data_IF_259244528576
#
_entry.id   IF_259244528576
#
_cell.length_a   1.000
_cell.length_b   1.000
_cell.length_c   1.000
_cell.angle_alpha   90.00
_cell.angle_beta   90.00
_cell.angle_gamma   90.00
#
_symmetry.space_group_name_H-M   'P 1'
#
loop_
_entity.id
_entity.type
_entity.pdbx_description
1 polymer ?
#
# COMPACT_ATOMS: atom_id res chain seq x y z
N UNK A 1 12.15 51.92 13.86
CA UNK A 1 11.92 52.68 12.56
C UNK A 1 12.83 52.05 11.57
N UNK A 2 12.31 51.81 10.23
CA UNK A 2 12.35 51.53 9.17
C UNK A 2 11.69 50.53 8.55
N UNK A 3 10.36 50.71 8.29
CA UNK A 3 9.37 50.04 7.37
C UNK A 3 10.10 50.02 5.80
N UNK A 4 10.20 48.61 5.25
CA UNK A 4 10.21 48.98 4.10
C UNK A 4 9.08 47.86 3.28
N UNK A 5 8.75 48.52 2.28
CA UNK A 5 7.61 48.50 1.67
C UNK A 5 7.79 48.25 0.35
N UNK A 6 7.96 46.89 0.07
CA UNK A 6 8.61 46.69 -1.19
C UNK A 6 6.29 46.41 -2.37
N UNK A 7 6.35 47.46 -2.63
CA UNK A 7 5.36 47.62 -3.72
C UNK A 7 5.42 46.75 -4.88
N UNK A 8 4.79 45.69 -4.89
CA UNK A 8 4.60 44.97 -6.58
C UNK A 8 3.18 44.90 -6.72
N UNK A 9 2.92 45.98 -8.30
CA UNK A 9 2.08 45.81 -8.93
C UNK A 9 1.65 44.87 -9.21
N UNK A 10 1.05 43.49 -9.02
CA UNK A 10 0.35 42.92 -9.92
C UNK A 10 -1.16 42.84 -9.86
N UNK A 11 -1.48 42.96 -11.01
CA UNK A 11 -2.48 42.57 -11.62
C UNK A 11 -3.85 42.12 -10.97
N UNK A 12 -4.88 42.40 -10.41
CA UNK A 12 -5.49 41.61 -9.97
C UNK A 12 -6.00 40.39 -10.84
N UNK A 13 -6.46 39.66 -11.18
CA UNK A 13 -7.38 38.78 -11.99
C UNK A 13 -8.39 39.09 -11.92
N UNK A 14 -9.06 39.43 -13.00
CA UNK A 14 -10.41 39.47 -13.01
C UNK A 14 -11.62 38.49 -12.71
N UNK A 15 -12.25 38.65 -12.29
CA UNK A 15 -13.83 37.35 -12.04
C UNK A 15 -13.68 36.26 -13.02
N UNK A 16 -12.88 35.12 -12.32
CA UNK A 16 -12.63 33.63 -12.44
C UNK A 16 -14.58 33.23 -12.36
N UNK A 17 -15.35 33.49 -13.14
CA UNK A 17 -16.59 32.62 -13.51
C UNK A 17 -16.36 30.79 -12.56
N UNK A 18 -17.25 30.92 -11.70
CA UNK A 18 -17.19 29.74 -11.54
C UNK A 18 -16.89 28.49 -12.36
N UNK A 19 -16.16 27.69 -12.75
CA UNK A 19 -16.09 26.86 -13.70
C UNK A 19 -17.16 25.75 -13.06
N UNK A 20 -17.80 25.43 -13.99
CA UNK A 20 -18.40 23.87 -13.49
C UNK A 20 -17.46 22.97 -13.36
N UNK A 21 -17.13 22.68 -12.08
CA UNK A 21 -16.50 21.16 -11.69
C UNK A 21 -17.40 20.25 -11.95
N UNK A 22 -18.02 19.83 -13.23
CA UNK A 22 -18.69 18.42 -13.57
C UNK A 22 -17.58 17.14 -13.57
N UNK A 23 -17.63 16.37 -12.37
CA UNK A 23 -17.23 15.43 -12.46
C UNK A 23 -18.05 14.29 -13.39
N UNK A 24 -17.25 13.87 -14.35
CA UNK A 24 -17.47 13.28 -14.82
C UNK A 24 -17.76 11.19 -14.29
N UNK A 25 -18.54 11.40 -13.37
CA UNK A 25 -18.63 10.38 -12.27
C UNK A 25 -20.88 10.00 -12.16
N UNK A 26 -20.66 8.85 -11.80
CA UNK A 26 -22.60 8.57 -11.43
C UNK A 26 -22.93 9.29 -10.91
N UNK A 27 -24.29 9.79 -11.68
CA UNK A 27 -24.96 10.90 -10.30
C UNK A 27 -25.28 9.88 -9.05
N UNK A 28 -24.77 10.63 -8.31
CA UNK A 28 -24.93 10.11 -6.88
C UNK A 28 -26.45 9.89 -6.42
N UNK A 29 -27.62 10.44 -6.97
CA UNK A 29 -28.74 10.23 -6.56
C UNK A 29 -29.39 8.75 -7.62
N UNK A 30 -28.35 8.35 -8.37
CA UNK A 30 -28.82 6.86 -8.87
C UNK A 30 -28.73 5.66 -8.39
N UNK A 31 -27.69 5.91 -7.25
CA UNK A 31 -27.12 4.79 -6.24
C UNK A 31 -27.80 4.19 -5.03
N UNK A 32 -29.21 5.19 -4.84
CA UNK A 32 -30.48 4.83 -4.21
C UNK A 32 -31.39 3.69 -4.95
N UNK A 33 -31.35 3.93 -6.25
CA UNK A 33 -31.92 2.88 -6.88
C UNK A 33 -31.60 1.62 -7.61
N UNK A 34 -30.12 1.25 -7.28
CA UNK A 34 -29.70 0.25 -7.86
C UNK A 34 -29.71 -1.34 -6.26
N UNK A 35 -29.39 -0.42 -5.44
CA UNK A 35 -29.33 -1.31 -4.35
C UNK A 35 -30.46 -2.12 -3.81
N UNK A 36 -31.68 -1.77 -4.18
CA UNK A 36 -33.40 -2.24 -3.76
C UNK A 36 -33.32 -3.62 -4.84
N UNK A 37 -32.94 -4.05 -5.79
CA UNK A 37 -32.73 -5.14 -6.85
C UNK A 37 -31.86 -6.34 -6.18
N UNK A 38 -31.17 -5.93 -5.56
CA UNK A 38 -30.35 -7.21 -5.25
C UNK A 38 -30.40 -8.13 -4.39
N UNK A 39 -32.11 -8.41 -4.11
CA UNK A 39 -32.61 -9.80 -2.97
C UNK A 39 -32.99 -10.53 -3.82
N UNK A 40 -32.44 -12.02 -3.48
CA UNK A 40 -32.98 -13.68 -3.58
C UNK A 40 -32.77 -13.96 -5.14
N UNK A 41 -31.58 -15.07 -5.04
CA UNK A 41 -31.37 -16.23 -6.27
C UNK A 41 -31.97 -17.20 -5.47
N UNK A 42 -33.01 -17.47 -6.66
CA UNK A 42 -34.17 -18.84 -6.45
C UNK A 42 -33.54 -19.60 -6.34
N UNK A 43 -33.72 -20.98 -5.58
CA UNK A 43 -33.37 -22.00 -5.41
C UNK A 43 -34.06 -22.83 -6.16
N UNK A 44 -33.47 -23.34 -7.46
CA UNK A 44 -34.25 -24.27 -8.48
C UNK A 44 -33.73 -25.62 -7.97
N UNK A 45 -34.63 -26.08 -7.45
CA UNK A 45 -34.60 -27.38 -6.79
C UNK A 45 -33.88 -28.85 -8.24
N UNK A 46 -32.84 -29.87 -8.14
CA UNK A 46 -32.62 -30.97 -8.89
C UNK A 46 -33.32 -31.94 -9.11
N UNK A 47 -34.27 -32.30 -9.58
CA UNK A 47 -35.00 -33.76 -9.42
C UNK A 47 -33.54 -34.66 -9.74
N UNK A 48 -33.64 -36.28 -9.19
CA UNK A 48 -32.72 -37.37 -9.45
C UNK A 48 -32.84 -37.48 -11.02
N UNK A 49 -31.69 -38.39 -10.87
CA UNK A 49 -32.01 -39.23 -12.32
C UNK A 49 -32.30 -40.51 -11.82
N UNK A 50 -32.79 -41.36 -12.39
CA UNK A 50 -33.34 -42.70 -11.81
C UNK A 50 -32.74 -43.64 -13.28
N UNK A 51 -30.87 -44.13 -13.22
CA UNK A 51 -30.83 -45.50 -13.92
C UNK A 51 -29.17 -45.27 -13.52
N UNK A 52 -29.05 -46.31 -11.95
CA UNK A 52 -28.70 -47.32 -12.27
C UNK A 52 -28.74 -48.85 -11.86
N UNK A 53 -28.87 -49.42 -12.54
CA UNK A 53 -29.35 -51.13 -12.84
C UNK A 53 -27.90 -51.50 -12.36
N UNK A 54 -27.77 -52.52 -11.20
CA UNK A 54 -27.22 -53.62 -10.59
C UNK A 54 -27.12 -54.05 -12.01
N UNK A 55 -25.77 -54.63 -11.87
CA UNK A 55 -25.75 -56.24 -12.36
C UNK A 55 -24.79 -57.46 -11.11
N UNK A 56 -25.63 -57.62 -10.84
CA UNK A 56 -25.07 -58.96 -10.17
C UNK A 56 -24.20 -60.09 -10.99
N UNK A 57 -23.09 -60.83 -10.02
CA UNK A 57 -22.25 -61.83 -10.81
C UNK A 57 -22.96 -63.60 -10.81
N UNK A 58 -22.90 -63.69 -11.88
CA UNK A 58 -22.90 -65.35 -12.36
C UNK A 58 -22.00 -66.22 -11.73
N UNK A 59 -22.37 -67.28 -11.13
CA UNK A 59 -21.11 -68.24 -10.64
C UNK A 59 -21.68 -69.57 -11.78
N UNK A 60 -20.34 -70.41 -11.60
CA UNK A 60 -20.47 -71.27 -12.43
C UNK A 60 -19.60 -71.64 -14.00
N UNK A 61 -18.22 -71.57 -13.85
CA UNK A 61 -17.98 -73.25 -14.96
C UNK A 61 -16.70 -73.51 -13.80
N UNK A 62 -16.53 -74.70 -14.21
CA UNK A 62 -15.60 -75.45 -13.53
C UNK A 62 -14.67 -75.91 -14.77
N UNK A 63 -13.45 -76.52 -14.44
CA UNK A 63 -11.94 -76.71 -15.72
C UNK A 63 -12.05 -77.59 -16.52
N UNK A 64 -12.11 -77.95 -17.76
CA UNK A 64 -11.77 -79.10 -18.40
C UNK A 64 -10.11 -79.13 -18.67
N UNK A 65 -9.66 -80.50 -17.78
CA UNK A 65 -8.44 -80.70 -18.13
C UNK A 65 -8.08 -80.99 -19.87
N UNK A 66 -6.95 -80.80 -19.88
CA UNK A 66 -6.38 -81.59 -21.94
C UNK A 66 -4.53 -81.41 -21.41
N UNK A 67 -4.46 -82.55 -21.58
CA UNK A 67 -3.15 -82.95 -21.18
C UNK A 67 -2.45 -82.82 -22.79
N UNK A 68 -1.11 -82.06 -22.67
CA UNK A 68 -0.05 -82.56 -23.67
C UNK A 68 1.22 -81.50 -23.61
N UNK A 69 2.33 -81.92 -23.92
CA UNK A 69 3.27 -81.48 -24.09
C UNK A 69 4.71 -80.19 -23.99
N UNK A 70 5.74 -81.13 -23.33
CA UNK A 70 6.56 -80.06 -22.61
C UNK A 70 7.47 -79.48 -24.23
N UNK A 71 7.81 -78.42 -23.80
CA UNK A 71 8.70 -77.15 -24.36
C UNK A 71 9.45 -76.81 -22.92
N UNK A 72 10.75 -76.75 -23.03
CA UNK A 72 11.81 -75.71 -22.26
C UNK A 72 11.30 -74.86 -22.14
N UNK A 73 10.94 -73.73 -21.66
CA UNK A 73 11.10 -72.50 -21.57
C UNK A 73 12.07 -71.71 -20.10
N UNK A 74 12.73 -71.10 -20.78
CA UNK A 74 13.66 -70.44 -19.97
C UNK A 74 12.78 -69.51 -19.14
N UNK A 75 13.15 -69.65 -17.80
CA UNK A 75 12.57 -68.66 -16.91
C UNK A 75 12.78 -67.28 -17.16
N UNK A 76 11.85 -66.33 -17.28
CA UNK A 76 12.56 -64.78 -17.26
C UNK A 76 13.24 -64.46 -16.16
N UNK A 77 14.57 -63.97 -16.42
CA UNK A 77 15.34 -63.51 -15.43
C UNK A 77 14.68 -62.48 -14.66
N UNK A 78 14.49 -62.69 -13.37
CA UNK A 78 14.24 -61.55 -12.75
C UNK A 78 15.07 -60.37 -12.32
N UNK A 79 14.22 -59.38 -13.11
CA UNK A 79 15.25 -57.90 -12.50
C UNK A 79 15.39 -57.60 -11.55
N UNK A 80 16.34 -57.64 -11.06
CA UNK A 80 17.31 -57.30 -9.64
C UNK A 80 16.73 -55.87 -9.92
N UNK A 81 16.24 -55.50 -8.82
CA UNK A 81 15.50 -54.33 -7.78
C UNK A 81 17.24 -52.81 -8.40
N UNK A 82 17.00 -52.18 -8.99
CA UNK A 82 18.20 -51.34 -8.96
C UNK A 82 17.99 -50.51 -7.85
N UNK A 83 19.60 -50.36 -7.24
CA UNK A 83 20.15 -50.24 -5.98
C UNK A 83 19.89 -48.40 -6.38
N UNK A 84 18.84 -47.90 -5.72
CA UNK A 84 19.00 -46.52 -5.91
C UNK A 84 20.23 -46.01 -5.16
N UNK A 85 20.99 -45.03 -6.19
CA UNK A 85 22.08 -45.14 -5.78
C UNK A 85 22.41 -43.68 -4.86
N UNK A 86 23.89 -44.24 -4.36
CA UNK A 86 23.92 -43.58 -2.36
C UNK A 86 23.71 -42.32 -2.96
N UNK A 87 24.12 -41.55 -4.47
CA UNK A 87 23.87 -40.11 -4.97
C UNK A 87 22.84 -39.41 -4.73
N UNK A 88 21.85 -40.74 -5.58
CA UNK A 88 20.35 -39.88 -5.10
C UNK A 88 19.79 -40.12 -4.20
N UNK A 89 20.15 -40.83 -2.86
CA UNK A 89 19.94 -40.79 -1.44
C UNK A 89 20.48 -39.63 -1.53
N UNK A 90 21.68 -39.18 -1.09
CA UNK A 90 22.17 -37.71 -0.79
C UNK A 90 21.81 -36.59 -1.25
N UNK A 91 21.18 -36.80 -2.23
CA UNK A 91 20.93 -35.14 -3.03
C UNK A 91 18.83 -35.17 -2.65
N UNK A 92 18.44 -36.10 -2.84
CA UNK A 92 17.07 -36.14 -1.87
C UNK A 92 17.18 -35.54 -0.51
N UNK A 93 18.20 -36.07 0.61
CA UNK A 93 18.07 -35.53 1.85
C UNK A 93 18.72 -33.91 1.86
N UNK A 94 19.41 -34.16 0.60
CA UNK A 94 19.75 -32.29 0.68
C UNK A 94 18.84 -31.27 0.20
N UNK A 95 17.75 -32.26 -0.67
CA UNK A 95 16.64 -31.23 -1.10
C UNK A 95 16.22 -31.20 0.22
N UNK A 96 15.28 -32.39 1.07
CA UNK A 96 14.86 -32.54 2.23
C UNK A 96 15.25 -31.43 3.61
N UNK A 97 16.38 -31.52 3.66
CA UNK A 97 17.20 -30.70 4.28
C UNK A 97 16.68 -28.55 3.91
N UNK A 98 16.84 -28.66 2.65
CA UNK A 98 16.49 -27.43 1.96
C UNK A 98 15.16 -26.86 2.39
N UNK A 99 13.99 -27.72 1.79
CA UNK A 99 12.78 -27.58 1.95
C UNK A 99 12.35 -27.69 3.80
N UNK A 100 13.37 -28.20 4.41
CA UNK A 100 12.71 -27.53 5.62
C UNK A 100 13.41 -26.41 6.27
N UNK A 101 14.38 -26.11 6.15
CA UNK A 101 14.90 -24.54 6.29
C UNK A 101 14.00 -23.89 5.64
N UNK A 102 13.56 -23.79 4.14
CA UNK A 102 12.61 -22.99 3.57
C UNK A 102 11.17 -22.70 4.10
N UNK A 103 11.05 -23.67 4.52
CA UNK A 103 9.36 -23.99 5.06
C UNK A 103 9.94 -23.12 6.56
N UNK A 104 10.89 -23.42 7.48
CA UNK A 104 11.06 -22.97 8.68
C UNK A 104 11.34 -21.52 8.49
N UNK A 105 11.82 -21.05 7.77
CA UNK A 105 11.94 -19.48 7.52
C UNK A 105 10.58 -18.90 7.11
N UNK A 106 9.95 -19.56 6.21
CA UNK A 106 8.62 -19.39 6.18
C UNK A 106 7.78 -19.11 7.03
N UNK A 107 8.10 -20.19 7.72
CA UNK A 107 6.88 -19.98 9.02
C UNK A 107 7.28 -18.96 10.17
N UNK A 108 8.48 -18.95 10.55
CA UNK A 108 8.61 -17.37 11.17
C UNK A 108 8.57 -15.96 10.36
N UNK A 109 8.32 -16.26 9.38
CA UNK A 109 8.21 -14.60 8.76
C UNK A 109 6.43 -14.53 8.78
N UNK A 110 5.56 -15.41 8.89
CA UNK A 110 4.20 -15.72 8.67
C UNK A 110 3.82 -15.47 10.23
N UNK A 111 4.45 -16.61 10.44
CA UNK A 111 4.24 -15.76 12.83
C UNK A 111 4.58 -14.60 12.88
N UNK A 112 5.65 -14.09 11.76
CA UNK A 112 5.59 -12.57 12.42
C UNK A 112 4.69 -11.60 11.95
N UNK A 113 4.27 -11.68 10.36
CA UNK A 113 3.31 -11.44 9.74
C UNK A 113 2.01 -11.12 10.60
N UNK A 114 1.66 -12.49 11.09
CA UNK A 114 0.44 -12.82 11.45
C UNK A 114 -0.23 -12.08 12.88
N UNK A 115 1.18 -11.29 13.77
CA UNK A 115 0.72 -10.22 14.79
C UNK A 115 -0.13 -8.93 14.81
N UNK A 116 -0.24 -8.94 12.86
CA UNK A 116 -0.65 -7.83 12.58
C UNK A 116 -1.90 -7.35 12.74
N UNK A 117 -2.46 -5.92 13.53
CA UNK A 117 -3.88 -5.62 13.39
C UNK A 117 -5.05 -5.69 12.40
N UNK A 118 -4.99 -7.12 11.59
CA UNK A 118 -6.04 -7.43 10.26
C UNK A 118 -7.39 -7.36 10.57
N UNK A 119 -7.82 -6.30 9.37
CA UNK A 119 -9.35 -5.22 9.82
C UNK A 119 -9.53 -5.65 8.06
N UNK A 120 -9.79 -6.50 7.18
CA UNK A 120 -10.22 -6.71 6.03
C UNK A 120 -11.87 -5.82 5.63
N UNK A 121 -12.29 -6.42 7.02
CA UNK A 121 -13.55 -5.21 6.59
C UNK A 121 -13.64 -3.78 6.78
N UNK A 122 -12.47 -3.41 7.07
CA UNK A 122 -12.47 -1.80 7.23
C UNK A 122 -11.92 -1.32 5.60
N UNK A 123 -11.74 -1.82 4.81
CA UNK A 123 -11.32 -1.76 2.64
C UNK A 123 -12.49 -2.49 2.28
N UNK A 124 -13.40 -1.99 2.00
CA UNK A 124 -14.26 -2.67 0.84
C UNK A 124 -14.17 -2.20 -0.16
N UNK A 125 -14.55 -2.66 -1.57
CA UNK A 125 -14.96 -2.05 -2.72
C UNK A 125 -15.51 -0.70 -2.37
N UNK A 126 -15.21 0.09 -3.58
CA UNK A 126 -15.94 1.52 -3.18
C UNK A 126 -16.66 1.68 -4.29
N UNK A 127 -18.05 1.81 -3.03
CA UNK A 127 -19.26 1.94 -3.37
C UNK A 127 -19.89 3.16 -4.33
N UNK A 128 -19.12 4.48 -4.25
CA UNK A 128 -19.31 6.11 -5.30
C UNK A 128 -18.52 6.00 -6.66
N UNK A 129 -17.69 5.04 -6.86
CA UNK A 129 -17.02 4.99 -7.92
C UNK A 129 -17.80 3.20 -8.89
N UNK A 130 -17.28 3.56 -10.54
CA UNK A 130 -17.30 2.13 -10.87
C UNK A 130 -15.63 2.08 -10.58
N UNK A 131 -15.29 0.81 -9.77
CA UNK A 131 -13.95 0.03 -9.44
C UNK A 131 -13.34 -0.01 -10.90
N UNK A 132 -14.19 -0.75 -12.27
CA UNK A 132 -13.05 -0.62 -13.18
C UNK A 132 -12.75 0.52 -14.11
N UNK A 133 -13.55 1.87 -13.66
CA UNK A 133 -12.53 3.18 -14.16
C UNK A 133 -11.82 3.76 -13.29
N UNK A 134 -11.37 3.32 -12.39
CA UNK A 134 -10.25 3.64 -11.58
C UNK A 134 -8.76 3.00 -12.75
N UNK A 135 -7.69 4.18 -12.26
CA UNK A 135 -6.67 4.46 -12.49
C UNK A 135 -5.70 2.83 -11.92
N UNK A 136 -5.26 1.89 -12.64
CA UNK A 136 -4.91 0.92 -12.26
C UNK A 136 -3.80 0.21 -12.94
N UNK A 137 -2.34 -0.15 -12.52
CA UNK A 137 -1.64 -1.29 -13.13
C UNK A 137 -1.30 -2.13 -12.28
N UNK A 138 -1.37 -3.51 -12.73
CA UNK A 138 -1.28 -5.07 -11.97
C UNK A 138 -0.16 -4.96 -11.46
N UNK A 139 1.12 -4.20 -11.87
CA UNK A 139 2.40 -3.84 -11.87
C UNK A 139 2.36 -2.91 -10.78
N UNK A 140 1.62 -2.14 -10.31
CA UNK A 140 1.64 -0.96 -9.61
C UNK A 140 0.96 -0.79 -8.41
N UNK A 141 1.38 -1.07 -7.23
CA UNK A 141 0.77 -1.60 -5.97
C UNK A 141 0.64 -0.31 -5.15
N UNK A 142 -0.59 -0.04 -4.76
CA UNK A 142 -0.68 1.74 -3.79
C UNK A 142 -1.50 1.03 -2.83
N UNK A 143 -0.37 1.76 -2.08
CA UNK A 143 -0.33 1.47 -0.04
C UNK A 143 -0.36 2.93 0.20
N UNK A 144 -1.89 3.16 0.75
CA UNK A 144 -1.97 4.90 1.59
C UNK A 144 -1.78 4.85 2.83
N UNK A 145 -0.76 5.47 3.46
CA UNK A 145 -0.24 5.54 4.57
C UNK A 145 -1.48 6.35 5.29
N UNK A 146 -2.07 6.29 6.54
CA UNK A 146 -2.71 7.61 6.91
C UNK A 146 -2.45 7.90 7.99
N UNK A 147 -1.78 8.92 8.35
CA UNK A 147 -1.17 9.50 9.64
C UNK A 147 -2.46 9.58 10.76
N UNK A 148 -2.75 9.44 11.80
CA UNK A 148 -3.34 9.60 12.73
C UNK A 148 -2.81 10.10 14.11
N UNK A 149 -3.64 11.22 14.75
CA UNK A 149 -3.12 12.23 15.76
C UNK A 149 -3.98 11.25 16.97
N UNK A 150 -3.12 10.03 17.23
CA UNK A 150 -3.90 9.35 18.94
C UNK A 150 -3.64 7.85 17.99
N UNK A 151 -4.46 7.12 19.34
CA UNK A 151 -4.11 5.10 18.94
C UNK A 151 -5.26 5.07 17.80
N UNK A 152 -4.57 4.38 17.16
CA UNK A 152 -5.64 3.59 15.78
C UNK A 152 -6.90 3.03 16.16
N UNK A 153 -7.19 3.31 17.30
CA UNK A 153 -8.46 2.09 17.86
C UNK A 153 -9.37 3.68 17.85
N UNK A 154 -8.81 5.00 17.66
CA UNK A 154 -10.01 6.18 17.78
C UNK A 154 -10.10 6.91 16.57
N UNK A 155 -11.76 6.22 16.44
CA UNK A 155 -12.53 6.58 15.11
C UNK A 155 -12.55 7.88 14.77
N UNK A 156 -12.93 9.05 15.81
CA UNK A 156 -12.85 10.65 15.79
C UNK A 156 -11.93 11.06 15.54
N UNK A 157 -10.81 10.75 15.06
CA UNK A 157 -9.48 11.49 14.81
C UNK A 157 -9.82 11.93 12.86
N UNK A 158 -9.03 13.16 12.68
CA UNK A 158 -8.77 13.54 11.79
C UNK A 158 -7.33 12.82 11.13
N UNK A 159 -7.22 12.62 9.72
CA UNK A 159 -5.82 11.75 8.83
C UNK A 159 -5.17 13.26 8.77
N UNK A 160 -4.30 13.43 9.88
CA UNK A 160 -3.02 14.55 9.35
C UNK A 160 -2.62 14.49 8.29
N UNK A 161 -2.06 13.23 7.92
CA UNK A 161 -1.17 12.65 6.91
C UNK A 161 -1.64 11.62 6.18
N UNK A 162 -1.71 11.85 4.67
CA UNK A 162 -2.56 10.97 3.83
C UNK A 162 -1.41 11.04 2.66
N UNK A 163 -0.68 9.73 2.40
CA UNK A 163 0.65 9.88 2.44
C UNK A 163 0.77 7.98 1.07
N UNK A 164 0.60 8.12 0.00
CA UNK A 164 0.42 6.84 -1.07
C UNK A 164 1.63 6.52 -1.31
N UNK A 165 2.25 5.57 -1.13
CA UNK A 165 3.54 4.66 -1.71
C UNK A 165 2.89 3.75 -2.59
N UNK A 166 3.21 3.56 -3.85
CA UNK A 166 2.91 3.25 -4.72
C UNK A 166 4.99 2.73 -5.70
N UNK A 167 4.51 1.09 -5.23
CA UNK A 167 5.62 0.61 -5.32
C UNK A 167 4.99 0.03 -6.96
N UNK A 168 6.44 0.35 -7.94
CA UNK A 168 5.86 0.44 -9.53
C UNK A 168 7.29 -0.55 -9.57
N UNK A 169 6.99 -1.42 -10.19
CA UNK A 169 7.66 -2.80 -10.88
C UNK A 169 7.79 -2.62 -12.40
N UNK A 170 7.21 -1.72 -13.00
CA UNK A 170 7.81 -1.76 -14.89
C UNK A 170 8.80 -0.79 -14.42
N UNK A 171 8.72 0.48 -13.59
CA UNK A 171 9.69 1.35 -14.20
C UNK A 171 11.03 1.38 -12.92
N UNK A 172 11.02 0.29 -11.72
CA UNK A 172 11.63 -0.04 -10.55
C UNK A 172 11.90 1.42 -10.14
N UNK A 173 10.40 2.17 -9.34
CA UNK A 173 10.73 3.21 -8.63
C UNK A 173 9.31 2.60 -7.45
N UNK A 174 9.70 3.43 -6.22
CA UNK A 174 8.59 3.79 -5.37
C UNK A 174 8.24 5.41 -5.19
N UNK A 175 7.20 5.22 -5.29
CA UNK A 175 6.51 6.93 -5.62
C UNK A 175 5.96 7.33 -4.44
N UNK A 176 6.40 8.25 -3.61
CA UNK A 176 5.64 8.64 -2.65
C UNK A 176 4.69 10.40 -3.27
N UNK A 177 3.07 9.85 -2.57
CA UNK A 177 2.69 10.99 -3.27
C UNK A 177 1.62 11.09 -2.29
N UNK A 178 1.96 12.70 -1.68
CA UNK A 178 1.13 13.07 -0.41
C UNK A 178 -0.31 13.77 -1.24
N UNK A 179 -1.72 13.45 -0.61
CA UNK A 179 -2.13 14.26 -0.66
C UNK A 179 -2.74 14.95 0.63
N UNK A 180 -3.06 16.35 0.31
CA UNK A 180 -2.83 17.69 1.30
C UNK A 180 -4.47 17.30 1.66
N UNK A 181 -4.12 17.60 2.73
CA UNK A 181 -5.63 17.46 3.87
C UNK A 181 -6.16 18.41 3.59
N UNK A 182 -5.74 19.51 3.41
CA UNK A 182 -6.88 20.87 3.64
C UNK A 182 -7.73 21.16 2.14
N UNK A 183 -7.36 20.20 0.97
CA UNK A 183 -8.01 19.65 -0.28
C UNK A 183 -9.76 20.29 -0.30
N UNK A 184 -10.37 21.23 -0.47
CA UNK A 184 -12.12 21.44 -0.75
C UNK A 184 -12.19 20.19 -1.93
N UNK A 185 -12.40 19.04 -1.15
CA UNK A 185 -13.16 17.91 -2.08
C UNK A 185 -14.23 17.29 -1.54
N UNK A 186 -14.99 16.65 -2.44
CA UNK A 186 -16.40 16.14 -2.24
C UNK A 186 -16.06 14.86 -1.26
N UNK A 187 -16.90 14.53 -0.37
CA UNK A 187 -16.72 13.54 0.43
C UNK A 187 -18.30 12.92 0.49
N UNK A 188 -18.12 11.57 -0.58
CA UNK A 188 -18.84 10.67 -1.51
C UNK A 188 -20.07 10.39 -0.36
N UNK A 189 -19.85 10.19 0.98
CA UNK A 189 -20.98 9.37 2.44
C UNK A 189 -21.76 10.79 2.52
N UNK A 190 -21.51 12.01 2.27
CA UNK A 190 -22.55 13.23 2.78
C UNK A 190 -22.78 13.98 1.65
N UNK A 191 -22.37 13.77 0.42
CA UNK A 191 -22.48 14.10 -1.07
C UNK A 191 -22.36 15.51 -0.96
N UNK A 192 -20.99 16.38 -0.27
CA UNK A 192 -20.94 17.68 0.17
C UNK A 192 -19.28 17.49 0.21
N UNK A 193 -19.15 18.89 -0.19
CA UNK A 193 -17.55 19.38 -0.27
C UNK A 193 -16.90 19.75 1.37
N UNK A 194 -16.00 19.27 1.69
CA UNK A 194 -15.41 19.13 2.86
C UNK A 194 -13.72 19.31 2.48
N UNK A 195 -12.82 19.90 3.61
CA UNK A 195 -11.66 19.30 3.62
C UNK A 195 -11.43 17.72 3.60
N UNK A 196 -10.52 17.23 2.70
CA UNK A 196 -9.94 16.49 2.84
C UNK A 196 -10.00 15.17 3.90
N UNK A 197 -9.44 15.72 4.60
CA UNK A 197 -9.11 14.91 5.97
C UNK A 197 -10.40 14.74 6.75
N UNK A 198 -11.56 15.69 6.78
CA UNK A 198 -12.58 14.98 7.15
C UNK A 198 -12.97 13.84 7.00
N UNK A 199 -12.64 13.03 5.67
CA UNK A 199 -13.28 11.84 5.63
C UNK A 199 -13.28 10.84 6.57
N UNK A 200 -11.71 11.06 7.04
CA UNK A 200 -11.53 10.17 8.58
C UNK A 200 -12.51 10.21 9.69
N UNK A 201 -13.03 11.45 10.25
CA UNK A 201 -13.63 11.49 10.82
C UNK A 201 -15.00 11.18 10.95
N UNK A 202 -15.60 11.23 9.59
CA UNK A 202 -17.25 10.65 9.37
C UNK A 202 -17.27 9.17 9.21
N UNK A 203 -15.44 8.28 8.65
CA UNK A 203 -16.26 7.28 8.15
C UNK A 203 -14.61 6.43 8.55
N UNK A 204 -13.78 7.04 8.97
CA UNK A 204 -12.36 6.05 9.08
C UNK A 204 -11.75 5.76 7.83
N UNK A 205 -10.79 4.86 7.82
CA UNK A 205 -9.43 4.99 6.47
C UNK A 205 -10.68 4.16 5.37
N UNK A 206 -11.51 3.80 5.38
CA UNK A 206 -12.26 3.51 4.40
C UNK A 206 -13.50 4.63 3.70
N UNK A 207 -13.92 5.68 4.31
CA UNK A 207 -14.16 6.84 3.74
C UNK A 207 -12.84 7.39 3.28
N UNK A 208 -11.13 7.54 4.11
CA UNK A 208 -10.53 8.27 3.21
C UNK A 208 -10.21 8.09 2.09
N UNK A 209 -10.02 6.40 2.16
CA UNK A 209 -10.04 5.58 0.30
C UNK A 209 -10.85 6.04 -0.25
N UNK A 210 -12.18 6.03 0.19
CA UNK A 210 -13.28 6.19 -0.97
C UNK A 210 -13.45 7.67 -1.45
N UNK A 211 -12.76 8.84 -0.80
CA UNK A 211 -12.61 9.78 -1.18
C UNK A 211 -11.85 10.32 -2.29
N UNK A 212 -10.38 9.57 -1.67
CA UNK A 212 -9.21 9.54 -2.64
C UNK A 212 -9.61 9.17 -3.94
N UNK A 213 -10.19 8.22 -4.12
CA UNK A 213 -10.59 7.08 -5.53
C UNK A 213 -11.65 8.14 -6.00
N UNK A 214 -12.64 8.17 -5.44
CA UNK A 214 -13.99 9.19 -6.22
C UNK A 214 -13.22 10.78 -6.65
N UNK A 215 -12.30 11.67 -5.75
CA UNK A 215 -11.48 12.63 -6.08
C UNK A 215 -10.61 12.44 -7.13
N UNK A 216 -9.69 11.59 -6.88
CA UNK A 216 -8.71 11.27 -8.03
C UNK A 216 -8.55 10.40 -8.72
N UNK A 217 -9.53 9.07 -8.99
CA UNK A 217 -9.89 8.20 -9.77
C UNK A 217 -8.75 7.61 -9.41
N UNK A 218 -7.66 7.27 -8.57
CA UNK A 218 -6.72 6.13 -8.63
C UNK A 218 -6.99 5.01 -7.94
N UNK A 219 -6.58 3.91 -8.25
CA UNK A 219 -7.10 2.56 -7.36
C UNK A 219 -6.28 3.17 -6.27
N UNK A 220 -6.46 2.60 -5.07
CA UNK A 220 -5.54 2.02 -3.40
C UNK A 220 -5.56 0.74 -3.87
N UNK A 221 -5.27 -0.12 -3.46
CA UNK A 221 -5.15 -1.52 -3.13
C UNK A 221 -4.80 -1.80 -1.57
N UNK A 222 -4.24 -0.72 -0.60
CA UNK A 222 -4.13 -1.17 0.50
C UNK A 222 -4.06 0.05 1.34
N UNK A 223 -4.18 -0.21 2.32
CA UNK A 223 -4.07 0.73 4.17
C UNK A 223 -2.94 0.78 4.95
N UNK A 224 -2.71 1.55 5.33
CA UNK A 224 -1.80 1.48 7.13
C UNK A 224 -2.26 2.15 7.75
N UNK A 225 -3.11 2.11 9.06
CA UNK A 225 -3.11 3.41 9.90
C UNK A 225 -1.74 3.66 10.68
N UNK A 226 -1.29 4.95 10.99
CA UNK A 226 0.09 5.20 11.50
C UNK A 226 0.05 6.08 12.50
N UNK A 227 0.19 5.45 13.75
CA UNK A 227 -0.23 6.22 14.99
C UNK A 227 1.42 7.43 15.26
N UNK A 228 0.83 7.58 16.35
CA UNK A 228 2.43 8.91 16.62
C UNK A 228 3.56 7.77 16.94
N UNK A 229 3.31 6.77 17.92
CA UNK A 229 3.71 5.84 18.91
C UNK A 229 4.86 5.17 17.98
N UNK A 230 3.67 4.73 17.05
CA UNK A 230 4.29 3.41 15.71
C UNK A 230 5.31 4.48 15.16
N UNK A 231 5.03 5.44 14.67
CA UNK A 231 6.33 6.33 13.95
C UNK A 231 7.35 6.30 14.24
N UNK A 232 7.43 6.56 15.68
CA UNK A 232 8.41 6.76 16.67
C UNK A 232 9.42 5.24 16.74
N UNK A 233 8.70 4.18 17.04
CA UNK A 233 9.41 3.34 17.15
C UNK A 233 9.79 2.71 15.93
N UNK A 234 8.81 2.86 14.72
CA UNK A 234 9.65 2.59 13.26
C UNK A 234 11.22 3.21 13.42
N UNK A 235 11.02 4.14 13.40
CA UNK A 235 12.70 5.01 13.75
C UNK A 235 13.04 4.33 14.43
N UNK A 236 13.24 4.63 15.62
CA UNK A 236 13.82 4.41 16.57
C UNK A 236 14.57 2.59 16.64
N UNK A 237 13.62 1.87 15.94
CA UNK A 237 14.09 0.52 15.80
C UNK A 237 15.14 0.04 14.92
N UNK A 238 15.20 1.04 13.54
CA UNK A 238 16.33 0.90 12.64
C UNK A 238 17.69 1.61 13.22
N UNK A 239 17.21 2.23 14.12
CA UNK A 239 18.64 2.95 14.93
C UNK A 239 18.43 4.44 14.06
N UNK A 240 17.61 4.91 14.21
CA UNK A 240 17.32 6.55 13.88
C UNK A 240 17.01 6.81 12.28
N UNK A 241 17.09 7.96 11.88
CA UNK A 241 17.07 8.19 10.25
C UNK A 241 18.26 9.67 10.35
N UNK A 242 18.88 9.36 9.48
CA UNK A 242 19.46 10.69 8.32
C UNK A 242 18.74 11.21 7.34
N UNK A 243 18.57 13.11 7.98
CA UNK A 243 17.64 13.78 7.11
C UNK A 243 18.59 14.79 6.83
N UNK A 244 18.20 15.95 6.23
CA UNK A 244 18.42 17.35 5.83
C UNK A 244 18.12 17.80 6.44
N UNK A 245 18.46 19.28 7.50
CA UNK A 245 17.79 19.93 8.10
C UNK A 245 18.54 21.65 8.19
N UNK A 246 17.29 22.09 7.49
CA UNK A 246 17.96 23.74 7.16
C UNK A 246 17.91 24.28 8.36
N UNK A 247 18.93 25.23 8.56
CA UNK A 247 18.85 26.41 10.06
C UNK A 247 17.44 26.64 10.52
N UNK A 248 16.48 26.86 9.88
CA UNK A 248 15.33 27.61 10.02
C UNK A 248 14.58 26.86 11.01
N UNK A 249 14.44 25.20 10.21
CA UNK A 249 14.29 23.87 10.72
C UNK A 249 14.72 23.87 12.32
N UNK A 250 16.27 23.94 12.55
CA UNK A 250 16.52 23.59 13.33
C UNK A 250 16.44 24.30 14.82
N UNK A 251 16.51 26.02 14.24
CA UNK A 251 16.11 26.81 15.07
C UNK A 251 14.82 26.43 16.04
N UNK A 252 13.55 26.20 14.81
CA UNK A 252 12.26 25.64 15.27
C UNK A 252 12.14 24.86 15.88
N UNK A 253 12.93 23.82 15.31
CA UNK A 253 12.68 22.44 16.69
C UNK A 253 13.37 22.58 18.19
N UNK A 254 14.40 23.49 18.14
CA UNK A 254 14.92 23.50 19.30
C UNK A 254 14.21 24.74 20.50
N UNK A 255 13.31 25.71 19.61
CA UNK A 255 12.39 26.58 20.28
C UNK A 255 10.98 25.73 20.70
N UNK A 256 11.05 24.75 20.45
CA UNK A 256 9.27 23.97 20.70
C UNK A 256 9.59 23.13 21.22
N UNK A 257 10.63 21.95 21.24
CA UNK A 257 10.28 21.15 22.17
C UNK A 257 11.46 20.35 22.61
N UNK A 258 11.44 19.94 23.78
CA UNK A 258 12.65 19.25 24.79
C UNK A 258 13.45 18.43 23.64
N UNK A 259 13.16 17.43 23.25
CA UNK A 259 13.50 16.36 22.42
C UNK A 259 14.84 16.90 21.45
N UNK A 260 14.91 18.02 21.05
CA UNK A 260 15.41 18.97 19.77
C UNK A 260 16.38 19.76 20.35
N UNK A 261 16.45 19.54 21.44
CA UNK A 261 16.92 20.89 21.90
C UNK A 261 19.00 21.10 21.38
N UNK A 262 19.04 20.11 21.15
CA UNK A 262 20.50 19.79 20.45
C UNK A 262 20.68 19.52 18.88
N UNK A 263 19.47 19.66 18.50
CA UNK A 263 19.46 19.73 16.70
C UNK A 263 19.83 20.81 16.14
N UNK A 264 20.99 20.05 15.12
CA UNK A 264 21.71 21.40 14.39
C UNK A 264 21.62 20.95 12.82
N UNK A 265 21.56 22.10 12.17
CA UNK A 265 21.41 22.24 10.35
C UNK A 265 22.24 21.23 10.30
N UNK A 266 22.14 21.20 9.28
CA UNK A 266 23.03 20.05 8.34
C UNK A 266 22.73 19.30 6.65
N UNK A 267 23.11 18.61 6.38
CA UNK A 267 22.29 17.35 5.13
C UNK A 267 22.74 16.63 5.46
N UNK A 268 23.10 15.97 6.75
CA UNK A 268 22.56 14.40 7.37
C UNK A 268 22.47 14.88 8.86
N UNK A 269 21.74 15.06 9.33
CA UNK A 269 21.32 15.64 10.84
C UNK A 269 20.67 13.94 11.07
N UNK A 270 21.39 13.10 11.97
CA UNK A 270 20.78 11.97 12.47
C UNK A 270 19.37 12.43 13.57
N UNK A 271 18.48 11.86 13.64
CA UNK A 271 16.94 11.65 14.30
C UNK A 271 16.90 10.70 14.75
N UNK A 272 16.39 10.72 16.18
CA UNK A 272 15.31 9.26 16.90
C UNK A 272 13.72 9.38 16.07
N UNK A 273 13.16 8.68 16.83
CA UNK A 273 11.78 8.97 16.57
C UNK A 273 10.92 9.83 17.29
N UNK A 274 11.62 10.55 18.22
CA UNK A 274 11.00 12.08 18.82
C UNK A 274 11.26 12.84 18.20
N UNK A 275 12.43 13.36 17.82
CA UNK A 275 12.87 14.15 16.68
C UNK A 275 12.45 14.09 15.64
N UNK A 276 12.20 13.43 14.66
CA UNK A 276 11.81 13.11 13.59
C UNK A 276 9.89 13.41 13.42
N UNK A 277 9.50 13.20 14.54
CA UNK A 277 7.89 13.45 14.63
C UNK A 277 7.94 14.47 15.01
N UNK A 278 8.90 15.82 15.38
CA UNK A 278 8.47 16.80 16.07
C UNK A 278 8.98 17.68 14.54
N UNK A 279 10.29 16.99 13.59
CA UNK A 279 10.43 17.44 12.48
C UNK A 279 9.37 17.70 11.17
N UNK A 280 8.50 16.35 11.19
CA UNK A 280 7.36 15.84 10.58
C UNK A 280 6.09 16.93 10.68
N UNK A 281 5.96 17.30 12.24
CA UNK A 281 5.17 18.36 12.88
C UNK A 281 5.41 19.34 12.06
N UNK A 282 6.46 20.23 11.91
CA UNK A 282 6.43 21.69 11.89
C UNK A 282 5.49 22.31 10.27
N UNK A 283 4.51 23.56 11.41
CA UNK A 283 3.85 23.98 10.46
C UNK A 283 3.83 25.78 10.41
N UNK A 284 4.39 26.02 11.86
CA UNK A 284 4.09 27.32 11.50
C UNK A 284 5.82 28.15 11.28
N UNK A 285 6.26 27.34 10.82
CA UNK A 285 7.66 27.92 9.72
C UNK A 285 7.24 28.16 8.80
N UNK A 286 6.31 27.48 7.89
CA UNK A 286 6.02 27.95 6.49
C UNK A 286 4.63 26.87 6.24
N UNK A 287 4.14 26.62 5.19
CA UNK A 287 2.97 26.19 4.83
C UNK A 287 2.79 24.59 4.84
N UNK A 288 1.48 23.78 4.81
CA UNK A 288 1.43 22.73 4.87
C UNK A 288 2.10 21.50 3.33
N UNK A 289 2.23 22.56 2.91
CA UNK A 289 3.25 21.65 1.16
C UNK A 289 4.67 21.46 2.05
N UNK A 290 5.20 22.16 2.85
CA UNK A 290 6.63 22.29 3.67
C UNK A 290 6.44 21.14 4.53
N UNK A 291 5.43 21.00 5.45
CA UNK A 291 5.03 19.73 5.97
C UNK A 291 5.08 18.57 5.08
N UNK A 292 4.39 18.50 4.47
CA UNK A 292 4.32 17.55 3.55
C UNK A 292 5.80 17.05 3.07
N UNK A 293 6.34 17.80 2.23
CA UNK A 293 7.77 17.49 2.15
C UNK A 293 8.54 16.76 2.89
N UNK A 294 8.64 17.58 4.00
CA UNK A 294 9.46 16.91 5.33
C UNK A 294 9.07 15.46 5.75
N UNK A 295 7.54 15.35 5.83
CA UNK A 295 7.01 13.49 5.98
C UNK A 295 7.61 13.04 4.62
N UNK A 296 7.84 12.79 3.70
CA UNK A 296 8.55 12.87 2.14
C UNK A 296 9.81 12.23 2.58
N UNK A 297 10.54 13.36 3.35
CA UNK A 297 11.85 13.30 3.53
C UNK A 297 12.35 12.22 4.08
N UNK A 298 11.42 12.17 5.06
CA UNK A 298 11.48 11.16 6.29
C UNK A 298 11.02 9.77 5.84
N UNK A 299 9.93 9.26 5.29
CA UNK A 299 10.17 8.41 4.51
C UNK A 299 10.97 7.97 3.62
N UNK A 300 11.46 9.02 2.95
CA UNK A 300 12.68 8.65 1.92
C UNK A 300 13.45 7.88 2.50
N UNK A 301 14.08 8.37 4.08
CA UNK A 301 15.15 8.37 4.56
C UNK A 301 15.15 6.60 5.45
N UNK A 302 14.11 6.67 5.81
CA UNK A 302 13.49 5.47 6.29
C UNK A 302 13.47 4.40 5.34
N UNK A 303 13.38 4.06 4.57
CA UNK A 303 13.32 3.44 3.16
C UNK A 303 14.81 3.12 3.15
N UNK A 304 15.91 4.05 2.24
CA UNK A 304 17.24 3.65 2.69
C UNK A 304 17.97 3.33 3.24
N UNK A 305 17.50 3.56 5.10
CA UNK A 305 17.71 3.18 6.18
C UNK A 305 17.44 1.62 6.19
N UNK A 306 16.61 1.52 5.67
CA UNK A 306 15.80 -0.20 5.42
C UNK A 306 16.42 -1.25 4.70
N UNK A 307 16.99 -0.56 3.91
CA UNK A 307 17.11 -1.18 2.57
C UNK A 307 18.66 -1.69 2.85
N UNK A 308 19.66 -1.02 3.89
CA UNK A 308 21.09 -1.52 4.41
C UNK A 308 20.83 -2.21 5.75
N UNK A 309 19.49 -2.41 6.70
CA UNK A 309 19.28 -2.79 7.62
C UNK A 309 19.63 -4.77 7.74
N UNK A 310 20.08 -4.87 8.76
CA UNK A 310 20.60 -6.61 8.78
C UNK A 310 18.77 -7.19 8.86
N UNK A 311 18.76 -8.35 8.04
CA UNK A 311 17.70 -9.13 8.99
C UNK A 311 16.97 -9.26 10.42
N UNK A 312 18.00 -9.60 11.02
CA UNK A 312 17.54 -9.46 12.09
C UNK A 312 17.20 -8.05 12.97
N UNK A 313 17.82 -7.18 12.58
CA UNK A 313 17.11 -5.68 12.44
C UNK A 313 15.61 -5.62 12.29
N UNK A 314 15.79 -5.79 10.75
CA UNK A 314 13.71 -6.31 10.40
C UNK A 314 13.17 -6.88 11.21
N UNK A 315 13.87 -8.27 11.47
CA UNK A 315 12.99 -8.83 13.01
C UNK A 315 12.31 -8.03 13.78
N UNK A 316 13.42 -7.82 14.56
CA UNK A 316 12.76 -7.06 15.52
C UNK A 316 12.21 -5.50 15.43
N UNK A 317 12.38 -4.82 14.46
CA UNK A 317 11.30 -4.05 13.95
C UNK A 317 10.05 -4.14 13.49
N UNK A 318 9.61 -5.59 12.84
CA UNK A 318 8.53 -5.86 12.65
C UNK A 318 7.86 -6.37 13.78
N UNK A 319 8.40 -7.53 14.66
CA UNK A 319 7.70 -7.65 16.05
C UNK A 319 7.64 -6.76 17.20
N UNK A 320 8.37 -5.30 17.05
CA UNK A 320 7.52 -4.53 17.55
C UNK A 320 6.59 -3.64 16.79
N UNK A 321 6.73 -3.34 15.62
CA UNK A 321 5.38 -2.23 14.52
C UNK A 321 4.36 -3.31 14.35
N UNK A 322 4.29 -4.28 14.18
CA UNK A 322 2.91 -5.57 13.45
C UNK A 322 2.26 -5.02 14.44
N UNK A 323 2.07 -5.60 15.93
CA UNK A 323 1.11 -5.08 16.39
C UNK A 323 0.17 -3.70 16.79
N UNK A 324 0.90 -3.15 16.65
CA UNK A 324 0.51 -1.28 16.50
C UNK A 324 -0.16 -1.27 15.31
N UNK A 325 0.20 -1.84 13.50
CA UNK A 325 -0.07 -1.40 12.34
C UNK A 325 -1.91 -1.74 12.13
N UNK A 326 -3.02 -0.84 11.91
CA UNK A 326 -4.00 -2.06 11.73
C UNK A 326 -4.06 -1.48 9.98
N UNK A 327 -4.52 -2.23 9.27
CA UNK A 327 -4.56 -2.58 7.74
C UNK A 327 -5.21 -3.88 7.30
N UNK A 328 -5.65 -3.37 5.86
CA UNK A 328 -6.60 -4.81 4.96
C UNK A 328 -5.61 -6.02 4.80
N UNK A 329 -4.27 -5.39 4.63
CA UNK A 329 -3.35 -6.38 4.22
C UNK A 329 -3.37 -7.60 4.62
N UNK A 330 -3.78 -8.96 4.30
CA UNK A 330 -3.86 -9.80 5.03
C UNK A 330 -2.53 -10.91 5.90
N UNK A 331 -2.36 -11.61 6.83
CA UNK A 331 -0.65 -11.94 7.18
C UNK A 331 0.05 -12.35 6.14
N UNK A 332 -0.48 -13.38 5.36
CA UNK A 332 0.05 -13.78 3.73
C UNK A 332 0.63 -13.24 2.80
N UNK A 333 -0.17 -12.01 2.47
CA UNK A 333 0.17 -11.12 1.58
C UNK A 333 1.71 -10.19 1.98
N UNK A 334 1.15 -10.04 3.44
CA UNK A 334 2.58 -9.08 4.18
C UNK A 334 3.72 -10.53 4.34
N UNK A 335 3.76 -11.44 3.59
CA UNK A 335 4.39 -12.76 3.85
C UNK A 335 5.13 -12.61 2.73
N UNK A 336 4.16 -12.28 1.51
CA UNK A 336 4.65 -12.72 -0.05
C UNK A 336 5.31 -11.18 -0.32
N UNK A 337 4.90 -9.48 0.53
CA UNK A 337 5.87 -8.68 0.40
C UNK A 337 7.51 -8.68 1.28
N UNK A 338 7.26 -8.82 1.93
CA UNK A 338 8.39 -9.68 3.19
C UNK A 338 9.26 -10.58 1.82
N UNK A 339 9.05 -11.39 1.71
CA UNK A 339 9.98 -12.31 0.81
C UNK A 339 9.90 -11.61 -0.80
N UNK A 340 9.40 -10.50 -1.36
CA UNK A 340 9.38 -9.76 -2.56
C UNK A 340 10.67 -8.12 -2.09
N UNK A 341 10.65 -8.45 -0.89
CA UNK A 341 11.38 -7.31 -0.79
C UNK A 341 12.43 -7.31 -1.12
N UNK A 342 13.22 -8.17 -1.17
CA UNK A 342 14.93 -7.78 -1.81
C UNK A 342 14.74 -7.45 -3.18
N UNK A 343 13.62 -7.46 -4.14
CA UNK A 343 13.72 -6.90 -5.59
C UNK A 343 13.35 -5.49 -5.64
N UNK A 344 13.04 -4.89 -4.50
CA UNK A 344 12.72 -3.41 -4.66
C UNK A 344 14.16 -2.80 -4.11
N UNK A 345 15.11 -3.68 -3.39
CA UNK A 345 16.63 -2.88 -3.09
C UNK A 345 17.21 -2.44 -4.29
N UNK A 346 17.22 -0.74 -4.01
CA UNK A 346 18.18 0.03 -4.94
C UNK A 346 16.47 0.52 -6.05
N UNK A 347 15.39 0.57 -5.99
CA UNK A 347 14.27 1.18 -6.69
C UNK A 347 14.52 2.46 -6.08
N UNK A 348 14.55 3.48 -7.14
CA UNK A 348 14.35 4.80 -6.96
C UNK A 348 13.18 5.60 -6.45
N UNK A 349 13.30 6.32 -5.66
CA UNK A 349 12.22 6.99 -4.65
C UNK A 349 12.30 7.92 -5.17
N UNK A 350 11.01 8.59 -5.94
CA UNK A 350 10.34 9.90 -6.42
C UNK A 350 9.28 10.41 -5.46
N UNK A 351 9.50 11.49 -5.29
CA UNK A 351 7.81 11.56 -4.09
C UNK A 351 7.64 13.34 -5.05
N UNK A 352 6.07 13.48 -4.87
CA UNK A 352 5.07 13.99 -5.45
C UNK A 352 3.79 14.56 -4.44
N UNK A 353 3.53 15.75 -4.36
CA UNK A 353 2.05 16.14 -3.70
C UNK A 353 0.68 16.46 -4.97
N UNK A 354 -0.29 16.19 -4.53
CA UNK A 354 -1.40 16.33 -5.17
C UNK A 354 -2.34 17.15 -4.20
N UNK A 355 -3.00 18.51 -4.38
CA UNK A 355 -2.33 19.17 -6.10
C UNK A 355 -0.97 19.30 -6.15
N UNK A 356 -0.97 18.88 -7.57
CA UNK A 356 -0.07 19.66 -8.36
C UNK A 356 0.29 21.21 -8.64
N UNK A 357 1.52 21.47 -8.61
CA UNK A 357 1.86 22.97 -9.19
C UNK A 357 0.74 23.18 -10.28
N UNK A 358 0.60 24.52 -9.66
CA UNK A 358 -0.31 25.71 -10.88
C UNK A 358 -1.90 24.93 -11.26
N UNK A 359 -2.23 23.78 -10.01
CA UNK A 359 -3.41 23.54 -10.37
C UNK A 359 -4.57 23.50 -8.88
N UNK A 360 -4.00 24.71 -8.29
CA UNK A 360 -4.58 25.27 -6.93
C UNK A 360 -5.03 26.50 -6.70
N UNK A 361 -5.81 26.68 -5.78
CA UNK A 361 -5.55 27.96 -5.29
C UNK A 361 -5.97 27.95 -3.79
N UNK A 362 -5.94 29.09 -2.78
CA UNK A 362 -6.23 28.84 -1.86
C UNK A 362 -7.18 30.03 -1.86
N UNK A 363 -8.21 29.43 -1.10
CA UNK A 363 -9.96 29.95 -0.51
C UNK A 363 -10.37 30.43 0.56
N UNK A 364 -11.40 30.75 1.28
CA UNK A 364 -12.14 30.18 2.48
C UNK A 364 -13.66 29.81 1.33
N UNK A 365 -13.85 28.64 2.23
CA UNK A 365 -14.92 28.09 1.67
C UNK A 365 -15.77 27.79 3.63
N UNK A 366 -16.79 28.28 3.68
CA UNK A 366 -17.43 27.95 4.60
C UNK A 366 -16.93 28.97 6.66
N UNK A 367 -15.92 29.80 6.38
CA UNK A 367 -15.33 30.04 7.40
C UNK A 367 -13.81 29.13 7.53
N UNK A 368 -14.11 28.93 6.58
CA UNK A 368 -12.62 27.70 6.47
C UNK A 368 -11.55 27.84 5.60
N UNK A 369 -10.55 28.28 6.02
CA UNK A 369 -9.43 28.14 4.95
C UNK A 369 -9.35 26.69 4.21
N UNK A 370 -8.72 26.60 2.73
CA UNK A 370 -9.38 25.27 2.11
C UNK A 370 -8.21 25.77 0.89
N UNK A 371 -7.81 24.16 0.39
CA UNK A 371 -7.15 24.42 -0.91
C UNK A 371 -8.24 24.08 -1.76
N UNK A 372 -8.77 24.75 -3.20
CA UNK A 372 -9.26 24.50 -4.32
C UNK A 372 -8.46 23.92 -5.12
N UNK A 373 -8.99 23.18 -6.14
CA UNK A 373 -8.10 22.18 -7.20
C UNK A 373 -8.69 21.97 -8.39
N UNK A 374 -8.57 21.90 -9.58
CA UNK A 374 -8.33 21.34 -10.52
C UNK A 374 -8.28 19.80 -10.52
N UNK A 375 -9.34 18.97 -10.49
CA UNK A 375 -9.15 17.56 -10.34
C UNK A 375 -9.09 16.84 -11.33
N UNK A 376 -8.94 17.56 -12.38
CA UNK A 376 -9.18 16.87 -13.64
C UNK A 376 -7.37 17.05 -13.77
N UNK A 377 -6.76 18.26 -13.95
CA UNK A 377 -5.40 18.10 -14.29
C UNK A 377 -4.65 17.56 -13.41
N UNK A 378 -4.82 17.45 -11.98
CA UNK A 378 -4.25 16.62 -10.78
C UNK A 378 -4.20 14.72 -11.66
N UNK A 379 -5.76 14.42 -11.74
CA UNK A 379 -5.70 13.40 -12.56
C UNK A 379 -5.00 12.61 -13.82
N UNK A 380 -4.80 13.46 -15.07
CA UNK A 380 -4.02 13.43 -15.66
C UNK A 380 -2.16 13.74 -14.75
N UNK A 381 -2.05 14.32 -14.19
CA UNK A 381 -0.78 14.18 -13.42
C UNK A 381 -0.32 13.21 -12.70
N UNK A 382 -1.67 12.40 -12.15
CA UNK A 382 -1.03 11.18 -11.50
C UNK A 382 -1.09 9.69 -12.43
N UNK A 383 -1.67 10.00 -13.49
CA UNK A 383 -2.19 8.96 -14.36
C UNK A 383 -0.47 9.02 -15.03
N UNK A 384 0.02 10.10 -15.75
CA UNK A 384 1.63 10.08 -15.82
C UNK A 384 2.49 9.80 -14.71
N UNK A 385 2.47 10.53 -13.51
CA UNK A 385 3.72 10.21 -12.72
C UNK A 385 3.66 8.65 -11.96
N UNK A 386 2.38 7.97 -12.22
CA UNK A 386 1.90 6.51 -11.68
C UNK A 386 2.36 5.29 -12.67
N UNK A 387 1.76 5.69 -13.71
CA UNK A 387 1.56 4.80 -14.95
C UNK A 387 2.04 4.51 -16.30
N UNK A 388 2.92 5.98 -16.55
CA UNK A 388 3.65 5.75 -17.52
C UNK A 388 4.59 4.96 -17.70
N UNK A 389 5.28 4.52 -18.57
CA UNK A 389 6.47 3.61 -18.50
C UNK A 389 7.39 4.39 -19.07
N UNK A 390 8.87 4.97 -18.30
CA UNK A 390 9.91 5.47 -18.74
C UNK A 390 9.94 4.78 -20.24
N UNK A 391 11.10 5.42 -21.64
CA UNK A 391 11.26 5.43 -22.49
C UNK A 391 12.56 4.17 -22.20
N UNK A 392 12.74 2.65 -22.47
CA UNK A 392 13.68 2.08 -22.21
C UNK A 392 14.87 2.66 -22.72
N UNK A 393 15.86 2.66 -21.90
CA UNK A 393 17.16 3.24 -22.38
C UNK A 393 17.84 2.16 -23.27
N UNK A 394 17.45 1.96 -24.22
CA UNK A 394 18.57 1.47 -25.12
C UNK A 394 19.84 1.17 -24.78
N UNK A 395 20.48 0.42 -23.97
CA UNK A 395 21.53 0.00 -23.70
C UNK A 395 22.46 -0.07 -24.81
N UNK A 396 23.19 1.53 -25.12
CA UNK A 396 23.89 1.81 -26.64
C UNK A 396 25.08 0.97 -26.64
N UNK A 397 25.88 -0.03 -25.24
CA UNK A 397 26.40 -0.61 -25.51
C UNK A 397 26.47 -2.26 -26.06
N UNK A 398 26.03 -2.31 -26.94
CA UNK A 398 26.21 -3.92 -27.76
C UNK A 398 26.53 -3.36 -28.90
N UNK A 399 27.92 -2.36 -29.57
CA UNK A 399 28.56 -2.25 -30.58
C UNK A 399 30.11 -2.79 -30.27
#
# INVERSE_FOLDING_TARGET
>A
MGDIYISGNGKRPQDTQDIPITPRRVDINDLGAQNRNAQQPQRRGQQPDPRREQRRPNPDKQPQRSSNGGQHGEEPARKKPKKKSRAARALFIVLLVFVLIASSIFGVVYATASKIDYKPETHKENVYVDSSTLMHDSKVTNILLIGVDGSSSDTSLRSDTMLMMSIDRNNKKIKLTSFLRDTWAVIPSTKAYNKLNAACAYGGAQLVIDTIEYNYNVKIDHYMLVGFDMFQTIIDSVGGIDVEVTEKEAQFMRATARATREIQSGESVHMNGAQALVYCRIRKLDSDFMRTHRQRKVITALIKKAETASPLTLKKLADKVLPMVQTDISPMELTKLVFGAPKYIGYDVKSERVPHENTWSSQTKKGQSVIVTDFDANIQFLKTYLYSTDPVEEDETAS
#
